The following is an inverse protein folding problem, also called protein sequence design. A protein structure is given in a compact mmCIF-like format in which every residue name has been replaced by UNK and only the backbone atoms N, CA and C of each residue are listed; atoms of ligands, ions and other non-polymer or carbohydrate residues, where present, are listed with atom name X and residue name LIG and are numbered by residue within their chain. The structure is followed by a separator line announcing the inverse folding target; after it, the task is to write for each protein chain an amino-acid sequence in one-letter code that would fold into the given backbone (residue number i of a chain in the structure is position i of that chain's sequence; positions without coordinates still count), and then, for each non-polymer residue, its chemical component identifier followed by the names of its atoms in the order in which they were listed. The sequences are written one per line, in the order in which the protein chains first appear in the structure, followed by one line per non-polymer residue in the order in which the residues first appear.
data_IF_543566943330
#
_entry.id   IF_543566943330
#
_cell.length_a   1.000
_cell.length_b   1.000
_cell.length_c   1.000
_cell.angle_alpha   90.00
_cell.angle_beta   90.00
_cell.angle_gamma   90.00
#
_symmetry.space_group_name_H-M   'P 1'
#
loop_
_entity.id
_entity.type
_entity.pdbx_description
1 polymer ?
#
# COMPACT_ATOMS: atom_id res chain seq x y z
N UNK A 1 -11.25 2.55 -29.33
CA UNK A 1 -11.35 1.30 -28.05
C UNK A 1 -9.96 1.21 -27.49
N UNK A 2 -9.79 1.63 -26.34
CA UNK A 2 -8.92 2.08 -25.26
C UNK A 2 -8.67 1.29 -23.83
N UNK A 3 -10.31 1.12 -23.37
CA UNK A 3 -10.88 0.79 -22.06
C UNK A 3 -9.80 -0.49 -22.06
N UNK A 4 -9.84 -1.31 -22.18
CA UNK A 4 -9.27 -2.43 -21.89
C UNK A 4 -7.72 -2.65 -20.68
N UNK A 5 -6.71 -1.32 -21.45
CA UNK A 5 -5.67 -0.75 -21.08
C UNK A 5 -5.45 -0.59 -19.85
N UNK A 6 -6.23 0.46 -19.33
CA UNK A 6 -5.87 1.36 -17.94
C UNK A 6 -6.68 0.05 -16.85
N UNK A 7 -7.51 -0.67 -17.60
CA UNK A 7 -8.07 -1.41 -16.66
C UNK A 7 -7.22 -2.59 -15.78
N UNK A 8 -6.58 -2.97 -16.77
CA UNK A 8 -5.39 -4.11 -16.60
C UNK A 8 -4.58 -4.07 -15.80
N UNK A 9 -3.94 -2.22 -16.66
CA UNK A 9 -2.36 -1.71 -15.27
C UNK A 9 -3.40 -1.15 -13.82
N UNK A 10 -4.68 -1.15 -13.80
CA UNK A 10 -5.38 -0.67 -12.28
C UNK A 10 -4.86 -1.68 -11.55
N UNK A 11 -5.70 -2.86 -12.10
CA UNK A 11 -5.84 -4.42 -11.48
C UNK A 11 -4.09 -4.83 -11.16
N UNK A 12 -3.06 -4.68 -11.88
CA UNK A 12 -1.94 -4.93 -11.75
C UNK A 12 -0.84 -4.37 -10.44
N UNK A 13 -1.44 -3.14 -10.53
CA UNK A 13 -1.03 -1.98 -9.39
C UNK A 13 -1.77 -2.48 -7.91
N UNK A 14 -2.91 -2.40 -7.99
CA UNK A 14 -3.77 -2.96 -6.83
C UNK A 14 -3.23 -4.23 -6.29
N UNK A 15 -3.31 -5.09 -6.80
CA UNK A 15 -2.45 -6.45 -6.69
C UNK A 15 -1.28 -6.38 -6.09
N UNK A 16 -0.37 -5.64 -6.60
CA UNK A 16 1.27 -5.43 -6.06
C UNK A 16 0.63 -4.62 -5.22
N UNK A 17 0.09 -3.42 -4.37
CA UNK A 17 -0.12 -2.75 -3.34
C UNK A 17 -0.96 -3.61 -2.30
N UNK A 18 -1.94 -4.73 -2.71
CA UNK A 18 -2.08 -5.07 -1.81
C UNK A 18 -0.88 -6.56 -1.07
N UNK A 19 -0.43 -7.08 -2.08
CA UNK A 19 0.81 -8.07 -1.47
C UNK A 19 2.07 -6.66 -0.54
N UNK A 20 2.29 -6.02 -1.17
CA UNK A 20 2.90 -5.21 0.16
C UNK A 20 2.34 -4.59 1.01
N UNK A 21 0.82 -4.48 1.20
CA UNK A 21 0.21 -3.99 2.23
C UNK A 21 0.48 -5.42 3.80
N UNK A 22 -0.24 -6.46 2.63
CA UNK A 22 0.00 -7.90 3.60
C UNK A 22 1.40 -8.12 4.53
N UNK A 23 2.54 -7.63 3.52
CA UNK A 23 3.70 -8.26 3.57
C UNK A 23 4.14 -7.36 4.97
N UNK A 24 3.86 -5.87 4.91
CA UNK A 24 4.01 -4.86 5.79
C UNK A 24 3.44 -5.04 7.30
N UNK A 25 2.12 -5.38 7.16
CA UNK A 25 1.20 -5.40 7.73
C UNK A 25 1.95 -7.48 8.78
N UNK A 26 2.25 -7.98 8.27
CA UNK A 26 2.88 -9.44 8.70
C UNK A 26 3.72 -8.80 9.81
N UNK A 27 4.78 -8.37 9.08
CA UNK A 27 5.80 -7.68 10.00
C UNK A 27 5.63 -6.89 10.56
N UNK A 28 5.01 -6.37 11.23
CA UNK A 28 4.29 -5.04 11.80
C UNK A 28 3.94 -5.95 12.98
N UNK A 29 2.70 -6.75 12.75
CA UNK A 29 2.61 -7.86 13.97
C UNK A 29 3.97 -8.35 14.57
N UNK A 30 4.27 -8.92 13.35
CA UNK A 30 5.73 -9.72 14.70
C UNK A 30 6.91 -8.84 15.33
N UNK A 31 6.46 -7.52 14.90
CA UNK A 31 7.75 -6.80 15.64
C UNK A 31 7.81 -6.85 17.33
N UNK A 32 6.35 -6.76 17.93
CA UNK A 32 6.57 -6.78 19.23
C UNK A 32 6.99 -8.37 19.51
N UNK A 33 7.23 -9.19 19.12
CA UNK A 33 8.36 -10.36 19.64
C UNK A 33 9.74 -10.64 19.36
N UNK A 34 10.40 -9.14 18.34
CA UNK A 34 11.65 -8.70 18.27
C UNK A 34 12.23 -8.03 19.37
N UNK A 35 13.57 -8.25 19.28
CA UNK A 35 14.22 -7.23 20.08
C UNK A 35 15.59 -6.76 19.50
N UNK A 36 16.46 -5.64 20.09
CA UNK A 36 17.62 -4.76 19.38
C UNK A 36 17.64 -4.88 17.98
N UNK A 37 18.86 -5.77 17.15
CA UNK A 37 19.03 -5.35 15.56
C UNK A 37 18.04 -6.28 14.66
N UNK A 38 16.86 -7.01 15.18
CA UNK A 38 16.12 -7.68 14.52
C UNK A 38 15.21 -7.07 14.90
N UNK A 39 14.25 -6.16 15.71
CA UNK A 39 13.78 -5.13 15.78
C UNK A 39 13.38 -4.14 14.77
N UNK A 40 15.08 -3.58 15.06
CA UNK A 40 15.72 -1.99 13.78
C UNK A 40 15.49 -2.82 12.72
N UNK A 41 15.90 -3.78 12.18
CA UNK A 41 15.58 -4.26 10.99
C UNK A 41 14.46 -4.36 10.68
N UNK A 42 13.11 -4.73 10.69
CA UNK A 42 11.75 -4.94 10.40
C UNK A 42 11.34 -3.72 10.50
N UNK A 43 11.22 -2.82 11.53
CA UNK A 43 11.03 -1.54 11.13
C UNK A 43 11.73 -0.36 10.09
N UNK A 44 13.10 -1.11 9.54
CA UNK A 44 13.26 -0.05 8.46
C UNK A 44 12.89 -1.06 7.42
N UNK A 45 12.57 -2.21 7.22
CA UNK A 45 11.87 -3.09 6.29
C UNK A 45 10.69 -2.58 6.27
N UNK A 46 9.66 -2.76 6.89
CA UNK A 46 8.67 -1.92 6.59
C UNK A 46 7.90 -0.51 6.57
N UNK A 47 9.47 0.29 6.43
CA UNK A 47 9.26 1.81 6.88
C UNK A 47 9.78 1.79 4.57
N UNK A 48 10.57 0.82 4.14
CA UNK A 48 10.71 0.94 2.70
C UNK A 48 9.03 0.45 1.96
N UNK A 49 8.64 -0.66 2.43
CA UNK A 49 7.64 -1.09 1.95
C UNK A 49 6.36 0.01 2.06
N UNK A 50 6.12 0.43 2.91
CA UNK A 50 5.19 1.97 3.22
C UNK A 50 5.70 2.91 2.43
N UNK A 51 6.96 3.30 2.04
CA UNK A 51 7.12 4.21 1.16
C UNK A 51 6.60 3.57 -0.44
N UNK A 52 7.14 2.68 -0.81
CA UNK A 52 6.64 1.94 -1.90
C UNK A 52 5.31 1.68 -1.97
N UNK A 53 4.63 0.99 -1.30
CA UNK A 53 2.92 1.61 -1.07
C UNK A 53 2.58 2.68 -1.21
N UNK A 54 2.90 3.82 -0.76
CA UNK A 54 2.45 5.05 -1.10
C UNK A 54 2.45 5.64 -2.43
N UNK A 55 3.81 5.33 -3.23
CA UNK A 55 4.11 5.63 -4.63
C UNK A 55 3.04 4.46 -5.56
N UNK A 56 3.07 3.55 -4.90
CA UNK A 56 1.83 2.56 -6.00
C UNK A 56 0.86 3.54 -5.77
N UNK A 57 -0.14 3.77 -4.39
CA UNK A 57 -1.37 4.73 -4.27
C UNK A 57 -1.52 5.75 -4.97
N UNK A 58 -0.20 6.39 -5.32
CA UNK A 58 0.14 7.61 -5.97
C UNK A 58 -0.16 6.41 -7.38
N UNK A 59 -0.16 6.14 -8.62
CA UNK A 59 0.24 5.87 -9.49
C UNK A 59 -1.59 4.89 -9.94
N UNK A 60 -1.89 4.48 -9.17
CA UNK A 60 -3.52 4.44 -8.95
C UNK A 60 -4.48 5.32 -9.31
N UNK A 61 -4.16 6.19 -8.27
CA UNK A 61 -5.01 8.00 -8.44
C UNK A 61 -4.70 8.37 -9.65
N UNK A 62 -3.27 8.00 -10.65
CA UNK A 62 -3.04 8.85 -11.68
C UNK A 62 -4.15 8.33 -12.46
N UNK A 63 -3.72 6.50 -12.29
CA UNK A 63 -4.61 5.59 -13.25
C UNK A 63 -6.11 6.04 -13.57
N UNK A 64 -6.70 5.57 -12.17
CA UNK A 64 -7.99 6.48 -11.87
C UNK A 64 -8.44 7.74 -12.43
N UNK A 65 -7.37 8.27 -12.74
CA UNK A 65 -7.45 9.69 -13.64
C UNK A 65 -8.25 9.46 -14.83
N UNK A 66 -7.00 8.64 -15.91
CA UNK A 66 -7.19 8.14 -17.04
C UNK A 66 -8.57 7.36 -17.04
N UNK A 67 -9.30 6.61 -16.05
CA UNK A 67 -10.67 5.63 -16.36
C UNK A 67 -11.62 6.85 -16.20
N UNK A 68 -12.64 6.05 -17.67
CA UNK A 68 -13.95 6.93 -17.80
C UNK A 68 -15.07 5.90 -17.67
N UNK A 69 -16.30 6.20 -17.23
CA UNK A 69 -17.48 5.73 -17.17
C UNK A 69 -17.46 4.77 -15.89
N UNK A 70 -18.39 3.97 -15.91
CA UNK A 70 -19.20 3.40 -14.84
C UNK A 70 -17.84 2.57 -14.05
N UNK A 71 -16.90 1.88 -14.43
CA UNK A 71 -15.68 1.07 -13.59
C UNK A 71 -15.05 2.45 -12.60
N UNK A 72 -15.19 3.90 -12.86
CA UNK A 72 -14.19 4.90 -12.47
C UNK A 72 -14.58 5.14 -10.54
N UNK A 73 -16.32 4.61 -10.56
CA UNK A 73 -16.21 4.80 -9.46
C UNK A 73 -16.31 3.43 -8.61
N UNK A 74 -16.24 2.35 -8.59
CA UNK A 74 -15.24 0.98 -8.24
C UNK A 74 -14.06 1.25 -7.70
N UNK A 75 -12.88 1.60 -8.81
CA UNK A 75 -11.52 1.89 -8.70
C UNK A 75 -11.67 2.91 -7.41
N UNK A 76 -12.28 3.94 -7.38
CA UNK A 76 -12.16 5.41 -6.72
C UNK A 76 -12.05 4.93 -5.11
N UNK A 77 -13.14 3.54 -4.95
CA UNK A 77 -13.73 3.17 -3.69
C UNK A 77 -11.84 2.19 -3.27
N UNK A 78 -11.40 1.54 -3.95
CA UNK A 78 -10.24 1.04 -4.11
C UNK A 78 -9.12 1.98 -3.83
N UNK A 79 -8.80 2.93 -4.56
CA UNK A 79 -7.32 3.40 -4.23
C UNK A 79 -7.92 4.36 -2.70
N UNK A 80 -9.05 4.83 -2.04
CA UNK A 80 -9.52 5.48 -0.94
C UNK A 80 -8.81 4.36 0.19
N UNK A 81 -9.81 3.59 0.01
CA UNK A 81 -9.14 2.02 0.88
C UNK A 81 -7.90 1.51 0.79
N UNK A 82 -7.36 1.42 -0.05
CA UNK A 82 -5.95 1.26 -0.29
C UNK A 82 -5.11 2.18 0.54
N UNK A 83 -5.22 3.57 0.64
CA UNK A 83 -4.67 4.80 0.70
C UNK A 83 -4.93 4.89 2.12
N UNK A 84 -5.89 4.58 2.92
CA UNK A 84 -6.39 4.39 4.15
C UNK A 84 -5.42 3.08 4.93
N UNK A 85 -5.01 2.30 4.40
CA UNK A 85 -4.30 1.21 4.54
C UNK A 85 -2.86 1.12 4.87
N UNK A 86 -2.48 2.10 3.92
CA UNK A 86 -1.42 2.72 3.83
C UNK A 86 -0.83 3.41 4.95
N UNK A 87 -2.02 4.45 5.56
CA UNK A 87 -1.66 5.42 6.18
C UNK A 87 -1.64 4.68 7.40
N UNK A 88 -2.71 3.40 7.50
CA UNK A 88 -2.50 2.92 9.01
C UNK A 88 -1.46 2.31 9.42
N UNK A 89 -0.71 1.40 8.19
CA UNK A 89 0.63 0.99 8.08
C UNK A 89 2.10 2.12 8.72
N UNK A 90 2.02 3.08 8.29
CA UNK A 90 2.67 4.56 8.58
C UNK A 90 2.54 5.00 10.08
N UNK A 91 1.03 4.71 10.09
CA UNK A 91 0.72 4.87 11.87
C UNK A 91 1.78 4.17 12.68
N UNK A 92 1.13 2.70 12.74
CA UNK A 92 1.80 1.63 13.45
C UNK A 92 3.18 1.52 13.43
N UNK A 93 4.22 2.05 12.17
CA UNK A 93 5.16 1.95 12.20
C UNK A 93 6.00 2.88 13.07
N UNK A 94 5.35 4.56 12.86
CA UNK A 94 5.58 5.96 13.83
C UNK A 94 5.68 5.00 15.59
N UNK A 95 4.20 4.10 15.61
CA UNK A 95 4.38 3.74 16.96
C UNK A 95 5.21 2.87 17.45
N UNK A 96 5.95 2.16 16.65
CA UNK A 96 6.67 0.93 16.51
C UNK A 96 8.28 1.58 16.76
N UNK A 97 8.44 2.90 16.06
CA UNK A 97 9.46 3.41 16.14
C UNK A 97 9.97 4.24 17.48
N UNK A 98 9.17 4.72 17.93
CA UNK A 98 9.10 5.66 19.26
C UNK A 98 9.61 4.52 20.60
N UNK A 99 9.50 3.41 20.50
CA UNK A 99 9.68 2.68 21.29
C UNK A 99 10.76 1.63 21.37
#
# INVERSE_FOLDING_TARGET
MNNSKGTRLFEELERDLKAKVEAAKNILDNIPNQSGETKKAAIQRVARIADDAKDLVNQLSIELKNQSGSSRSTFDAVVRFMRSEVDSIQTQLLNASDI
#
